data_IF_787289835766
#
_entry.id   IF_787289835766
#
_cell.length_a   1.000
_cell.length_b   1.000
_cell.length_c   1.000
_cell.angle_alpha   90.00
_cell.angle_beta   90.00
_cell.angle_gamma   90.00
#
_symmetry.space_group_name_H-M   'P 1'
#
loop_
_entity.id
_entity.type
_entity.pdbx_description
1 polymer ?
#
# COMPACT_ATOMS: atom_id res chain seq x y z
N UNK A 1 7.01 13.63 -14.40
CA UNK A 1 5.41 14.06 -13.64
C UNK A 1 5.92 15.15 -12.69
N UNK A 2 5.26 16.31 -12.58
CA UNK A 2 5.71 17.39 -11.95
C UNK A 2 5.38 16.93 -10.39
N UNK A 3 6.02 17.54 -9.22
CA UNK A 3 5.58 18.01 -7.88
C UNK A 3 4.25 17.75 -7.90
N UNK A 4 3.67 18.97 -8.28
CA UNK A 4 2.15 19.32 -8.11
C UNK A 4 1.03 17.95 -8.47
N UNK A 5 1.21 17.41 -9.58
CA UNK A 5 0.87 16.47 -10.37
C UNK A 5 0.91 14.88 -8.93
N UNK A 6 1.87 14.65 -8.68
CA UNK A 6 2.16 13.39 -7.54
C UNK A 6 1.06 13.76 -6.06
N UNK A 7 1.42 15.10 -5.69
CA UNK A 7 0.55 15.70 -4.66
C UNK A 7 -1.10 15.86 -5.15
N UNK A 8 -1.34 15.98 -6.49
CA UNK A 8 -3.10 15.99 -6.72
C UNK A 8 -3.02 14.73 -6.65
N UNK A 9 -2.34 14.01 -6.85
CA UNK A 9 -2.94 12.34 -7.49
C UNK A 9 -3.17 11.57 -5.67
N UNK A 10 -1.67 12.27 -4.97
CA UNK A 10 -2.30 11.05 -3.83
C UNK A 10 -3.55 12.36 -3.05
N UNK A 11 -3.82 13.51 -3.14
CA UNK A 11 -5.15 13.70 -2.57
C UNK A 11 -5.95 13.78 -3.01
N UNK A 12 -6.13 12.94 -4.54
CA UNK A 12 -7.30 12.00 -5.26
C UNK A 12 -7.43 10.84 -4.49
N UNK A 13 -6.76 10.15 -4.74
CA UNK A 13 -6.43 8.81 -3.99
C UNK A 13 -7.08 8.51 -2.49
N UNK A 14 -6.68 9.52 -1.70
CA UNK A 14 -7.00 9.47 -0.14
C UNK A 14 -8.42 10.15 -0.02
N UNK A 15 -8.58 10.97 -1.03
CA UNK A 15 -10.30 11.43 -0.95
C UNK A 15 -11.12 10.82 -1.46
N UNK A 16 -10.85 9.68 -2.47
CA UNK A 16 -11.92 8.93 -3.27
C UNK A 16 -11.84 7.80 -1.87
N UNK A 17 -10.93 7.49 -0.99
CA UNK A 17 -10.83 6.52 -0.06
C UNK A 17 -11.92 6.85 1.21
N UNK A 18 -11.59 8.00 1.51
CA UNK A 18 -12.31 8.70 2.21
C UNK A 18 -13.96 8.68 2.40
N UNK A 19 -13.78 9.18 1.06
CA UNK A 19 -15.44 9.09 0.45
C UNK A 19 -16.20 7.53 0.52
N UNK A 20 -15.71 6.77 0.15
CA UNK A 20 -16.09 5.13 -0.11
C UNK A 20 -16.07 4.76 1.27
N UNK A 21 -15.25 5.31 2.27
CA UNK A 21 -14.61 4.58 3.38
C UNK A 21 -16.56 4.97 4.11
N UNK A 22 -16.64 6.89 3.88
CA UNK A 22 -17.84 7.45 4.60
C UNK A 22 -19.14 6.79 3.59
N UNK A 23 -19.13 6.80 2.62
CA UNK A 23 -20.36 5.94 1.83
C UNK A 23 -20.86 3.92 2.56
N UNK A 24 -19.91 3.44 2.62
CA UNK A 24 -19.51 2.28 3.30
C UNK A 24 -20.79 2.45 4.67
N UNK A 25 -20.81 3.38 5.23
CA UNK A 25 -21.53 2.96 6.44
C UNK A 25 -23.09 2.92 6.16
N UNK A 26 -23.85 3.53 4.91
CA UNK A 26 -24.88 3.35 4.88
C UNK A 26 -25.47 2.64 3.67
N UNK A 27 -24.56 1.19 3.00
CA UNK A 27 -24.64 0.79 2.32
C UNK A 27 -24.26 -0.59 2.44
N UNK A 28 -23.38 -0.68 3.96
CA UNK A 28 -22.54 -1.83 3.83
C UNK A 28 -20.71 -1.88 3.87
N UNK A 29 -20.55 -1.90 4.90
CA UNK A 29 -18.98 -2.43 5.10
C UNK A 29 -18.20 -2.95 3.86
N UNK A 30 -18.76 -3.68 3.21
CA UNK A 30 -18.49 -4.88 2.21
C UNK A 30 -18.00 -3.83 1.19
N UNK A 31 -18.68 -2.98 0.51
CA UNK A 31 -17.91 -2.21 0.02
C UNK A 31 -16.75 -1.48 0.04
N UNK A 32 -16.64 -1.07 1.52
CA UNK A 32 -15.14 -0.44 1.91
C UNK A 32 -14.06 -2.01 1.89
N UNK A 33 -14.56 -3.31 2.43
CA UNK A 33 -13.98 -4.25 1.95
C UNK A 33 -13.01 -4.63 0.51
N UNK A 34 -14.32 -4.76 -0.34
CA UNK A 34 -14.36 -4.81 -1.63
C UNK A 34 -13.27 -3.94 -2.43
N UNK A 35 -13.50 -2.01 -2.15
CA UNK A 35 -12.17 -1.54 -2.58
C UNK A 35 -10.79 -1.50 -1.92
N UNK A 36 -10.53 -1.84 -0.98
CA UNK A 36 -9.58 -2.41 0.03
C UNK A 36 -8.71 -3.49 -1.28
N UNK A 37 -9.43 -4.78 -1.02
CA UNK A 37 -9.05 -5.57 -2.02
C UNK A 37 -8.71 -5.10 -3.56
N UNK A 38 -9.56 -4.42 -4.44
CA UNK A 38 -8.87 -3.91 -5.84
C UNK A 38 -8.41 -2.59 -5.43
N UNK A 39 -7.96 -1.92 -4.67
CA UNK A 39 -7.16 -1.38 -4.36
C UNK A 39 -5.41 -2.01 -3.91
N UNK A 40 -5.45 -3.07 -3.42
CA UNK A 40 -4.00 -3.79 -3.38
C UNK A 40 -3.85 -4.37 -4.27
N UNK A 41 -4.88 -4.95 -5.20
CA UNK A 41 -4.37 -6.02 -6.69
C UNK A 41 -3.98 -5.13 -7.49
N UNK A 42 -4.52 -3.27 -7.86
CA UNK A 42 -4.40 -2.82 -8.79
C UNK A 42 -2.93 -1.96 -8.50
N UNK A 43 -2.37 -1.84 -7.37
CA UNK A 43 -0.92 -1.66 -6.68
C UNK A 43 -0.40 -2.41 -7.20
N UNK A 44 -0.44 -3.70 -7.10
CA UNK A 44 0.28 -4.99 -7.48
C UNK A 44 0.72 -4.60 -8.91
N UNK A 45 -0.49 -4.59 -9.34
CA UNK A 45 -0.06 -4.76 -11.23
C UNK A 45 0.86 -3.71 -11.54
N UNK A 46 0.25 -2.21 -11.13
CA UNK A 46 0.78 -1.12 -11.67
C UNK A 46 2.67 -0.80 -10.69
N UNK A 47 2.95 -2.15 -9.97
CA UNK A 47 4.35 -1.75 -9.15
C UNK A 47 5.49 -1.70 -10.05
N UNK A 48 4.86 -2.56 -11.22
CA UNK A 48 6.13 -2.54 -12.44
C UNK A 48 6.85 -1.71 -12.55
N UNK A 49 5.65 -0.23 -13.07
CA UNK A 49 6.10 0.92 -13.55
C UNK A 49 6.36 1.43 -12.58
N UNK A 50 8.30 2.29 -13.25
CA UNK A 50 8.71 3.13 -12.06
C UNK A 50 8.82 4.51 -12.28
N UNK A 51 8.05 5.35 -11.30
CA UNK A 51 8.08 6.78 -11.03
C UNK A 51 9.02 7.43 -10.73
N UNK A 52 9.36 8.43 -10.93
CA UNK A 52 9.91 9.50 -10.33
C UNK A 52 8.99 10.91 -9.84
N UNK A 53 9.36 11.25 -8.88
CA UNK A 53 8.18 12.63 -7.85
C UNK A 53 8.75 13.71 -7.63
N UNK A 54 10.13 13.18 -7.72
CA UNK A 54 11.70 15.08 -7.77
C UNK A 54 12.45 14.69 -7.34
N UNK A 55 13.32 16.01 -7.18
CA UNK A 55 14.63 16.05 -6.40
C UNK A 55 14.80 16.16 -4.78
N UNK A 56 14.87 15.23 -4.02
CA UNK A 56 15.21 16.00 -2.50
C UNK A 56 16.52 16.70 -2.01
N UNK A 57 16.72 17.45 -1.72
CA UNK A 57 18.34 17.94 -1.50
C UNK A 57 18.88 16.86 -0.47
N UNK A 58 20.12 16.66 -0.60
CA UNK A 58 20.92 15.45 0.35
C UNK A 58 20.32 14.01 0.30
N UNK A 59 18.82 13.64 -0.10
CA UNK A 59 18.48 12.17 -0.64
C UNK A 59 18.41 12.31 -1.95
N UNK A 60 18.73 12.62 -3.20
CA UNK A 60 18.70 13.01 -4.54
C UNK A 60 17.50 12.52 -5.03
N UNK A 61 17.60 11.55 -6.09
CA UNK A 61 16.12 11.52 -7.12
C UNK A 61 15.11 10.73 -6.34
N UNK A 62 13.92 10.91 -5.70
CA UNK A 62 12.74 10.22 -5.05
C UNK A 62 12.30 9.39 -5.90
N UNK A 63 12.92 8.23 -6.11
CA UNK A 63 12.04 6.87 -7.07
C UNK A 63 10.94 5.96 -6.35
N UNK A 64 10.32 5.24 -6.69
CA UNK A 64 9.48 4.09 -6.94
C UNK A 64 8.69 3.82 -7.44
N UNK A 65 7.70 2.11 -6.92
CA UNK A 65 6.68 1.59 -7.90
C UNK A 65 5.56 3.14 -7.89
N UNK A 66 4.90 2.88 -9.24
CA UNK A 66 3.79 3.63 -9.91
C UNK A 66 2.64 3.46 -8.09
N UNK A 67 2.39 1.87 -7.75
CA UNK A 67 1.72 1.39 -6.78
C UNK A 67 1.63 2.17 -5.80
N UNK A 68 2.79 2.88 -5.20
CA UNK A 68 3.13 3.27 -3.73
C UNK A 68 1.93 4.28 -3.01
N UNK A 69 1.03 4.70 -4.15
CA UNK A 69 0.03 5.79 -3.87
C UNK A 69 -1.16 5.14 -3.58
N UNK A 70 -1.21 4.41 -4.41
CA UNK A 70 -2.55 3.09 -4.27
C UNK A 70 -2.32 2.49 -3.35
N UNK A 71 -1.52 1.86 -2.89
CA UNK A 71 -0.82 0.82 -1.44
C UNK A 71 -1.19 1.69 -0.01
N UNK A 72 -0.49 2.94 -0.49
CA UNK A 72 -0.35 4.16 0.76
C UNK A 72 -2.19 4.09 1.30
N UNK A 73 -2.57 4.65 0.32
CA UNK A 73 -4.28 4.58 0.51
C UNK A 73 -4.86 2.97 1.49
N UNK A 74 -4.67 2.11 1.09
CA UNK A 74 -4.88 1.02 1.45
C UNK A 74 -4.88 0.87 3.15
N UNK A 75 -3.94 1.74 3.55
CA UNK A 75 -3.60 1.91 5.70
C UNK A 75 -4.63 3.06 5.74
N UNK A 76 -4.89 3.68 4.97
CA UNK A 76 -6.31 4.75 5.59
C UNK A 76 -7.28 4.47 5.42
N UNK A 77 -8.17 3.15 3.97
CA UNK A 77 -8.84 2.74 4.48
C UNK A 77 -9.47 1.81 5.73
N UNK A 78 -8.16 1.03 5.69
CA UNK A 78 -7.81 -0.20 6.81
C UNK A 78 -7.72 0.12 8.43
N UNK A 79 -7.51 1.67 8.49
CA UNK A 79 -7.61 2.38 9.92
C UNK A 79 -8.67 3.00 10.08
N UNK A 80 -9.58 3.56 9.21
CA UNK A 80 -10.90 3.99 9.02
C UNK A 80 -11.90 2.81 9.47
N UNK A 81 -11.97 1.30 8.84
CA UNK A 81 -12.30 0.19 9.15
C UNK A 81 -12.38 -0.27 10.24
N UNK A 82 -11.20 -0.53 11.01
CA UNK A 82 -10.38 -0.71 12.11
C UNK A 82 -11.13 0.34 13.51
N UNK A 83 -11.47 1.69 13.26
CA UNK A 83 -11.89 2.64 14.13
C UNK A 83 -13.24 2.52 14.09
N UNK A 84 -13.96 2.34 13.05
CA UNK A 84 -15.51 2.34 12.88
C UNK A 84 -16.00 1.06 12.75
N UNK A 85 -15.66 -0.05 12.55
CA UNK A 85 -16.00 -1.35 12.72
C UNK A 85 -15.48 -2.37 13.37
N UNK A 86 -14.44 -1.81 14.22
CA UNK A 86 -13.45 -3.20 15.16
C UNK A 86 -12.56 -3.32 14.09
N UNK A 87 -11.43 -4.18 15.33
CA UNK A 87 -10.38 -5.11 14.85
C UNK A 87 -10.58 -6.23 13.41
N UNK A 88 -12.69 -7.01 13.91
CA UNK A 88 -12.40 -8.00 13.67
C UNK A 88 -12.69 -7.89 11.95
N UNK A 89 -13.35 -6.68 11.46
CA UNK A 89 -14.04 -6.26 10.09
C UNK A 89 -12.58 -5.88 9.42
N UNK A 90 -11.89 -4.86 10.41
CA UNK A 90 -10.75 -4.86 9.84
C UNK A 90 -9.63 -6.00 9.34
N UNK A 91 -9.62 -7.10 10.54
CA UNK A 91 -8.98 -8.35 9.91
C UNK A 91 -9.89 -9.04 8.76
N UNK A 92 -10.97 -9.39 8.53
CA UNK A 92 -11.29 -10.10 7.17
C UNK A 92 -10.97 -8.75 6.09
N UNK A 93 -10.95 -7.64 6.40
CA UNK A 93 -10.72 -7.13 5.06
C UNK A 93 -9.40 -7.07 4.74
N UNK A 94 -8.20 -7.28 5.66
CA UNK A 94 -7.20 -7.80 5.30
C UNK A 94 -6.95 -8.99 4.39
N UNK A 95 -7.50 -10.25 5.23
CA UNK A 95 -7.60 -11.34 4.73
C UNK A 95 -8.28 -11.44 3.31
N UNK A 96 -9.36 -10.35 3.28
CA UNK A 96 -9.94 -10.38 1.80
C UNK A 96 -8.67 -9.88 0.29
N UNK A 97 -8.17 -8.75 0.95
CA UNK A 97 -6.96 -8.14 0.55
C UNK A 97 -6.35 -9.21 -0.42
N UNK A 98 -5.30 -10.28 0.72
CA UNK A 98 -4.91 -11.41 0.54
C UNK A 98 -5.48 -12.35 -0.35
N UNK A 99 -6.83 -12.93 -0.43
CA UNK A 99 -7.32 -14.17 -1.12
C UNK A 99 -7.31 -13.04 -2.66
N UNK A 100 -7.33 -11.91 -2.73
CA UNK A 100 -8.03 -11.05 -3.68
C UNK A 100 -6.33 -11.07 -4.72
N UNK A 101 -5.33 -10.94 -4.56
CA UNK A 101 -4.11 -10.86 -4.44
C UNK A 101 -3.83 -12.26 -5.23
N UNK A 102 -3.80 -13.62 -4.52
CA UNK A 102 -3.75 -15.08 -4.75
C UNK A 102 -5.06 -14.77 -6.45
N UNK A 103 -6.27 -14.74 -6.34
CA UNK A 103 -6.72 -15.31 -7.45
C UNK A 103 -5.87 -13.82 -8.67
N UNK A 104 -6.07 -13.03 -8.28
CA UNK A 104 -5.31 -12.49 -9.39
C UNK A 104 -4.18 -12.84 -10.12
N UNK A 105 -3.01 -13.31 -9.29
CA UNK A 105 -1.97 -13.88 -9.96
C UNK A 105 -2.48 -15.03 -10.52
N UNK A 106 -3.12 -15.95 -9.62
CA UNK A 106 -3.59 -17.13 -10.42
C UNK A 106 -4.35 -16.70 -11.91
N UNK A 107 -5.46 -16.35 -12.21
CA UNK A 107 -5.68 -15.43 -13.27
C UNK A 107 -4.59 -14.91 -14.49
N UNK A 108 -3.39 -13.93 -13.94
CA UNK A 108 -2.67 -13.53 -14.90
C UNK A 108 -1.85 -14.58 -15.09
N UNK A 109 -1.35 -15.19 -14.36
CA UNK A 109 0.00 -16.56 -14.69
C UNK A 109 -0.89 -17.94 -15.43
N UNK A 110 -2.25 -17.74 -15.09
CA UNK A 110 -3.19 -18.87 -16.51
C UNK A 110 -3.39 -17.81 -18.19
N UNK A 111 -3.39 -16.74 -17.94
CA UNK A 111 -3.52 -15.68 -19.19
C UNK A 111 -2.42 -15.61 -19.57
N UNK A 112 -1.28 -15.33 -19.14
CA UNK A 112 0.59 -15.32 -19.47
C UNK A 112 0.56 -16.45 -20.17
N UNK A 113 0.12 -17.92 -20.14
CA UNK A 113 0.74 -19.25 -20.54
C UNK A 113 -0.43 -19.93 -21.84
N UNK A 114 -1.59 -18.72 -21.45
CA UNK A 114 -2.55 -19.34 -22.34
C UNK A 114 -2.03 -19.43 -23.97
N UNK A 115 -2.42 -20.13 -24.74
CA UNK A 115 -1.91 -19.89 -26.14
C UNK A 115 -3.17 -18.91 -27.09
N UNK A 116 -2.00 -17.89 -27.65
CA UNK A 116 -3.20 -16.37 -28.37
C UNK A 116 -3.82 -17.49 -29.23
N UNK A 117 -4.85 -16.25 -29.62
CA UNK A 117 -5.70 -16.44 -31.05
C UNK A 117 -4.70 -16.00 -31.95
N UNK A 118 -5.22 -16.92 -33.37
CA UNK A 118 -4.66 -16.85 -34.16
C UNK A 118 -4.05 -15.27 -35.02
N UNK A 119 -4.91 -14.29 -34.92
CA UNK A 119 -4.90 -12.62 -34.71
C UNK A 119 -4.57 -12.09 -34.40
N UNK A 120 -4.11 -12.45 -32.84
CA UNK A 120 -3.29 -11.11 -32.04
C UNK A 120 -2.29 -10.83 -32.22
N UNK A 121 -2.70 -9.24 -32.37
CA UNK A 121 -1.14 -8.67 -32.79
C UNK A 121 -0.06 -8.82 -31.89
N UNK A 122 1.18 -9.53 -32.32
CA UNK A 122 2.63 -9.92 -31.41
C UNK A 122 3.13 -8.77 -31.49
N UNK A 123 3.10 -7.85 -31.42
CA UNK A 123 3.38 -6.34 -30.18
C UNK A 123 2.44 -6.23 -29.22
N UNK A 124 1.11 -6.51 -29.09
CA UNK A 124 0.56 -6.40 -27.76
C UNK A 124 0.78 -7.89 -27.05
N UNK A 125 0.90 -8.91 -27.71
CA UNK A 125 1.72 -10.07 -26.92
C UNK A 125 2.67 -9.58 -26.18
N UNK A 126 3.71 -9.50 -27.20
CA UNK A 126 5.06 -8.94 -26.32
C UNK A 126 5.00 -8.33 -25.31
N UNK A 127 4.04 -7.39 -25.60
CA UNK A 127 3.83 -6.01 -24.28
C UNK A 127 2.90 -6.69 -23.36
N UNK A 128 2.00 -7.78 -23.49
CA UNK A 128 1.19 -8.35 -22.44
C UNK A 128 2.01 -9.28 -21.45
N UNK A 129 2.74 -10.36 -21.96
CA UNK A 129 3.71 -11.02 -21.51
C UNK A 129 4.89 -10.01 -20.89
N UNK A 130 5.54 -8.97 -21.37
CA UNK A 130 6.59 -8.38 -20.42
C UNK A 130 6.00 -8.07 -19.31
N UNK A 131 4.81 -7.36 -19.21
CA UNK A 131 4.29 -6.62 -17.99
C UNK A 131 3.72 -7.94 -17.22
N UNK A 132 2.99 -8.48 -17.46
CA UNK A 132 2.55 -9.42 -16.25
C UNK A 132 3.47 -10.51 -15.88
N UNK A 133 4.73 -10.90 -17.04
CA UNK A 133 4.99 -11.91 -16.50
C UNK A 133 5.89 -11.88 -14.86
N UNK A 134 6.35 -9.93 -15.00
CA UNK A 134 6.47 -9.75 -13.49
C UNK A 134 5.51 -10.13 -12.72
N UNK A 135 4.32 -10.01 -12.97
CA UNK A 135 3.31 -9.89 -11.77
C UNK A 135 3.37 -10.69 -10.59
N UNK A 136 3.47 -11.82 -10.91
CA UNK A 136 3.60 -13.24 -9.66
C UNK A 136 5.01 -12.86 -8.73
N UNK A 137 6.15 -12.50 -9.54
CA UNK A 137 7.23 -12.24 -8.59
C UNK A 137 6.77 -10.84 -7.96
N UNK A 138 6.58 -9.75 -8.38
CA UNK A 138 5.79 -8.35 -7.82
C UNK A 138 4.71 -8.87 -6.54
N UNK A 139 3.92 -9.73 -6.52
CA UNK A 139 3.02 -10.03 -5.73
C UNK A 139 3.56 -11.09 -4.60
N UNK A 140 3.94 -11.81 -4.98
CA UNK A 140 4.94 -12.96 -4.10
C UNK A 140 6.08 -12.29 -3.36
N UNK A 141 6.75 -11.33 -4.05
CA UNK A 141 7.35 -10.47 -2.81
C UNK A 141 6.77 -9.52 -2.00
N UNK A 142 5.35 -8.83 -2.56
CA UNK A 142 4.42 -7.98 -1.60
C UNK A 142 3.73 -8.94 -0.48
N UNK A 143 3.81 -9.77 -0.48
CA UNK A 143 3.42 -11.12 0.69
C UNK A 143 4.06 -11.68 1.63
N UNK A 144 5.74 -11.79 0.85
CA UNK A 144 6.46 -11.92 1.86
C UNK A 144 6.97 -10.88 2.61
N UNK A 145 6.77 -9.44 2.10
CA UNK A 145 6.84 -8.16 2.60
C UNK A 145 6.28 -7.89 3.93
N UNK A 146 4.35 -8.17 3.74
CA UNK A 146 3.69 -7.77 4.25
C UNK A 146 3.93 -8.83 5.60
N UNK A 147 4.05 -10.24 5.60
CA UNK A 147 3.83 -11.19 6.50
C UNK A 147 5.51 -10.53 7.78
N UNK A 148 6.18 -10.43 6.89
CA UNK A 148 7.43 -10.11 7.89
C UNK A 148 7.31 -9.09 8.28
N UNK A 149 7.10 -7.76 7.63
CA UNK A 149 7.00 -6.39 8.37
C UNK A 149 6.01 -6.16 8.90
N UNK A 150 4.46 -7.07 9.40
CA UNK A 150 3.38 -6.67 9.89
C UNK A 150 3.90 -7.97 11.65
N UNK A 151 4.59 -8.73 10.96
CA UNK A 151 4.58 -9.83 12.61
C UNK A 151 5.93 -8.81 13.32
N UNK A 152 6.36 -8.04 12.73
CA UNK A 152 7.76 -7.15 13.42
C UNK A 152 7.14 -6.34 14.05
N UNK A 153 5.92 -5.11 13.15
CA UNK A 153 4.96 -4.33 13.75
C UNK A 153 4.26 -4.52 14.87
N UNK A 154 3.95 -5.94 15.06
CA UNK A 154 2.81 -6.31 16.03
C UNK A 154 3.66 -6.25 17.59
N UNK A 155 4.92 -6.82 17.30
CA UNK A 155 6.25 -7.24 18.00
C UNK A 155 6.70 -6.35 18.90
N UNK A 156 6.82 -5.29 17.96
CA UNK A 156 7.78 -3.94 18.09
C UNK A 156 6.55 -2.60 19.31
N UNK A 157 5.16 -2.59 18.53
CA UNK A 157 4.47 -2.33 19.18
C UNK A 157 4.11 -2.37 20.58
N UNK A 158 4.32 -4.05 20.57
CA UNK A 158 4.20 -4.15 22.36
C UNK A 158 5.61 -4.16 23.21
N UNK A 159 6.10 -4.15 22.77
CA UNK A 159 7.77 -3.90 23.38
C UNK A 159 7.67 -2.92 23.73
N UNK A 160 7.21 -2.01 22.60
CA UNK A 160 7.14 -0.25 23.52
C UNK A 160 5.92 -0.19 24.23
N UNK A 161 5.09 -0.48 24.25
CA UNK A 161 3.64 -0.76 25.21
C UNK A 161 4.38 -0.97 26.50
N UNK A 162 5.17 -2.20 26.33
CA UNK A 162 5.76 -2.68 27.85
C UNK A 162 6.53 -1.71 28.72
N UNK A 163 7.08 -1.58 27.43
CA UNK A 163 8.43 -0.55 27.91
C UNK A 163 8.04 0.90 28.62
N UNK A 164 7.08 1.55 27.93
CA UNK A 164 6.70 2.80 28.34
C UNK A 164 5.27 2.98 29.04
N UNK A 165 5.32 2.04 30.26
CA UNK A 165 3.87 1.33 31.08
C UNK A 165 2.37 2.05 30.57
N UNK A 166 2.34 1.54 29.26
CA UNK A 166 1.48 1.85 28.14
C UNK A 166 1.90 3.66 28.06
N UNK A 167 2.16 4.07 28.44
CA UNK A 167 2.35 5.93 28.20
C UNK A 167 2.69 5.84 26.82
N UNK A 168 2.46 7.17 26.29
CA UNK A 168 2.82 7.22 25.44
C UNK A 168 2.30 6.40 23.43
N UNK A 169 1.48 7.19 23.48
CA UNK A 169 0.57 6.16 22.25
C UNK A 169 1.87 6.23 20.93
N UNK A 170 1.12 7.51 20.86
CA UNK A 170 2.25 8.55 19.62
C UNK A 170 3.85 7.66 19.58
N UNK A 171 4.24 7.52 20.54
CA UNK A 171 5.53 6.62 20.53
C UNK A 171 5.82 5.24 20.11
N UNK A 172 5.04 4.80 20.25
CA UNK A 172 4.83 3.45 19.77
C UNK A 172 4.58 2.77 18.90
N UNK A 173 3.08 4.07 18.37
CA UNK A 173 2.52 3.93 16.79
C UNK A 173 3.53 4.05 16.14
N UNK A 174 4.20 5.56 16.07
CA UNK A 174 5.41 5.93 14.80
C UNK A 174 6.68 5.20 14.66
N UNK A 175 6.91 4.80 16.35
CA UNK A 175 8.75 4.14 15.96
C UNK A 175 8.56 2.63 15.71
N UNK A 176 7.25 1.74 15.80
CA UNK A 176 6.72 0.49 15.05
C UNK A 176 6.59 0.61 13.88
N UNK A 177 5.56 1.68 13.38
CA UNK A 177 5.44 2.00 12.28
C UNK A 177 6.42 1.82 10.95
N UNK A 178 7.32 3.04 11.43
CA UNK A 178 8.58 3.32 10.72
C UNK A 178 9.41 2.33 10.85
N UNK A 179 9.61 1.62 11.86
CA UNK A 179 10.62 0.34 11.57
C UNK A 179 10.15 -0.86 10.53
N UNK A 180 8.89 -0.92 10.82
CA UNK A 180 7.97 -1.74 9.95
C UNK A 180 7.93 -1.42 8.03
N UNK A 181 7.79 -0.18 8.23
CA UNK A 181 7.67 0.46 6.65
C UNK A 181 8.78 0.03 6.08
N UNK A 182 9.73 0.11 6.59
CA UNK A 182 11.71 0.31 6.46
C UNK A 182 11.94 -1.14 5.96
N UNK A 183 11.41 -2.12 6.97
CA UNK A 183 11.45 -3.28 6.82
C UNK A 183 10.53 -4.10 5.66
N UNK A 184 9.56 -3.63 5.35
CA UNK A 184 8.56 -4.26 4.05
C UNK A 184 9.19 -3.21 2.82
N UNK A 185 9.85 -2.36 2.79
CA UNK A 185 10.13 -1.46 1.51
C UNK A 185 11.50 -2.21 1.40
N UNK A 186 12.60 -2.64 2.33
CA UNK A 186 13.69 -3.42 2.26
C UNK A 186 13.44 -4.64 1.48
N UNK A 187 12.50 -5.51 1.84
CA UNK A 187 12.08 -7.13 1.50
C UNK A 187 11.25 -6.92 0.16
N UNK A 188 10.21 -5.87 0.26
CA UNK A 188 9.45 -6.06 -1.27
C UNK A 188 10.51 -5.61 -2.04
N UNK A 189 11.36 -4.61 -2.40
CA UNK A 189 12.10 -3.77 -3.18
C UNK A 189 13.17 -4.80 -3.69
N UNK A 190 13.51 -5.68 -2.67
CA UNK A 190 14.96 -6.73 -3.19
C UNK A 190 13.54 -7.89 -3.73
N UNK A 191 12.70 -8.34 -2.82
CA UNK A 191 12.30 -9.80 -3.80
C UNK A 191 11.65 -9.34 -5.32
N UNK A 192 11.46 -8.08 -5.25
CA UNK A 192 10.57 -7.63 -6.60
C UNK A 192 11.64 -7.51 -7.47
N UNK A 193 12.95 -7.15 -7.54
CA UNK A 193 13.31 -6.42 -8.08
C UNK A 193 14.74 -6.35 -8.56
N UNK A 194 15.42 -6.84 -7.08
CA UNK A 194 16.90 -8.19 -7.40
C UNK A 194 16.94 -8.39 -8.56
N UNK A 195 18.51 -8.22 -9.41
CA UNK A 195 18.72 -8.99 -10.19
C UNK A 195 17.57 -8.25 -11.93
N UNK A 196 16.79 -7.46 -11.93
CA UNK A 196 16.30 -6.75 -12.82
C UNK A 196 16.69 -5.38 -13.32
N UNK A 197 16.72 -4.76 -11.74
CA UNK A 197 17.76 -3.71 -12.05
C UNK A 197 19.05 -3.23 -11.26
N UNK A 198 19.93 -2.79 -11.57
CA UNK A 198 21.38 -2.31 -11.02
C UNK A 198 20.86 -2.11 -9.41
N UNK A 199 22.56 -2.69 -8.83
CA UNK A 199 22.26 -2.13 -6.80
C UNK A 199 21.81 -0.87 -6.79
N UNK A 200 22.70 0.34 -7.91
CA UNK A 200 22.17 1.59 -7.09
C UNK A 200 20.71 2.17 -7.61
N UNK A 201 20.00 1.51 -8.50
CA UNK A 201 18.67 2.25 -8.87
C UNK A 201 17.67 1.02 -8.05
N UNK A 202 18.08 -0.03 -7.30
CA UNK A 202 17.32 -0.32 -5.87
C UNK A 202 17.32 0.23 -4.67
N UNK A 203 18.66 0.70 -4.37
CA UNK A 203 18.92 1.33 -3.32
C UNK A 203 17.97 2.83 -3.06
N UNK A 204 18.18 3.75 -4.50
CA UNK A 204 17.63 4.42 -5.02
C UNK A 204 15.86 4.39 -4.79
N UNK A 205 15.38 3.16 -5.18
CA UNK A 205 13.98 2.68 -5.10
C UNK A 205 13.75 2.65 -3.58
N UNK A 206 14.45 2.08 -2.55
CA UNK A 206 14.06 1.60 -0.83
C UNK A 206 14.33 3.15 -0.58
N UNK A 207 15.46 3.95 -0.61
CA UNK A 207 14.87 5.29 -0.22
C UNK A 207 13.83 6.00 -0.30
N UNK A 208 13.78 6.05 -2.04
CA UNK A 208 12.40 6.62 -2.37
C UNK A 208 11.43 6.35 -2.17
N UNK A 209 10.87 5.09 -2.03
CA UNK A 209 9.60 4.85 -1.95
C UNK A 209 9.66 4.44 -0.28
N UNK A 210 10.54 4.55 0.90
CA UNK A 210 10.38 4.51 2.07
C UNK A 210 9.98 6.16 2.40
N UNK A 211 10.42 6.95 2.08
CA UNK A 211 10.36 8.51 1.89
C UNK A 211 8.75 9.21 1.09
N UNK A 212 8.33 8.37 0.82
CA UNK A 212 7.20 9.04 0.26
C UNK A 212 6.42 7.98 0.96
N UNK A 213 5.78 6.65 1.43
CA UNK A 213 5.55 6.34 2.57
C UNK A 213 5.25 7.17 3.07
N UNK A 214 6.23 7.27 4.12
CA UNK A 214 6.36 8.43 5.06
C UNK A 214 5.62 9.49 4.92
N UNK A 215 5.74 10.53 3.81
CA UNK A 215 5.50 11.54 3.52
C UNK A 215 3.53 11.28 3.42
N UNK A 216 3.36 10.48 2.40
CA UNK A 216 1.81 9.87 2.37
C UNK A 216 1.23 10.00 3.54
N UNK A 217 1.85 9.10 4.39
CA UNK A 217 1.33 8.69 6.27
C UNK A 217 0.98 9.64 6.79
N UNK A 218 2.13 10.99 6.51
CA UNK A 218 1.58 12.39 6.97
C UNK A 218 0.44 12.91 6.68
N UNK A 219 0.30 12.76 5.33
CA UNK A 219 -0.77 13.80 4.31
C UNK A 219 -2.05 12.73 4.70
N UNK A 220 -1.98 11.59 5.03
CA UNK A 220 -3.08 10.92 5.40
C UNK A 220 -4.35 11.11 6.71
N UNK A 221 -3.54 11.79 7.74
CA UNK A 221 -3.91 12.14 9.29
C UNK A 221 -5.27 12.96 8.63
N UNK A 222 -5.16 14.47 8.28
CA UNK A 222 -6.43 14.86 8.15
C UNK A 222 -7.59 14.36 6.92
N UNK A 223 -7.53 13.37 6.46
CA UNK A 223 -8.23 12.48 5.86
C UNK A 223 -8.99 11.65 6.86
N UNK A 224 -8.18 10.84 7.70
CA UNK A 224 -8.84 10.63 8.84
C UNK A 224 -9.59 10.99 9.77
N UNK A 225 -9.22 12.13 10.18
CA UNK A 225 -9.81 12.91 11.26
C UNK A 225 -11.29 13.15 10.46
N UNK A 226 -11.22 13.77 8.84
CA UNK A 226 -12.45 14.32 8.16
C UNK A 226 -13.49 12.64 7.88
N UNK A 227 -12.90 11.63 8.19
CA UNK A 227 -13.90 10.30 8.11
C UNK A 227 -14.79 10.23 9.38
N UNK A 228 -13.63 10.41 10.60
CA UNK A 228 -14.53 9.99 11.51
C UNK A 228 -14.75 11.20 12.50
N UNK A 229 -14.69 12.39 11.92
CA UNK A 229 -15.33 13.85 12.31
C UNK A 229 -17.12 13.94 11.73
N UNK A 230 -17.03 13.71 10.73
CA UNK A 230 -18.11 13.20 10.09
C UNK A 230 -19.18 12.27 10.46
N UNK A 231 -18.76 11.64 11.49
CA UNK A 231 -19.37 10.14 11.92
C UNK A 231 -19.90 10.57 13.50
N UNK A 232 -19.36 11.91 13.94
CA UNK A 232 -19.53 12.29 15.38
C UNK A 232 -19.35 11.84 16.34
N UNK A 233 -18.20 10.58 15.96
CA UNK A 233 -17.35 9.86 16.90
C UNK A 233 -15.69 10.26 18.22
N UNK A 234 -16.09 11.78 17.88
CA UNK A 234 -14.83 12.89 18.36
C UNK A 234 -15.44 13.51 19.63
N UNK A 235 -16.10 12.57 20.33
CA UNK A 235 -17.02 12.90 21.59
C UNK A 235 -15.74 12.79 22.38
N UNK A 236 -15.06 11.18 22.03
CA UNK A 236 -13.98 10.82 23.40
C UNK A 236 -12.45 10.78 23.45
N UNK A 237 -11.78 11.72 22.29
CA UNK A 237 -10.77 11.96 22.07
C UNK A 237 -10.38 13.58 22.28
N UNK A 238 -10.11 13.74 23.62
CA UNK A 238 -9.36 15.47 23.89
C UNK A 238 -8.29 14.53 23.22
N UNK A 239 -7.85 16.14 22.32
CA UNK A 239 -6.76 16.24 21.90
C UNK A 239 -5.60 16.60 22.95
#
# INVERSE_FOLDING_TARGET
>A
MLLSEFVMWVAVTLGIVTTIAIISERFGVEIAIGIYASLTVIANIIAVKLISVGTVPYFGLLVGPAGVIVYASTFLITDIISEIYGKEIAKKTVITGFFANIVAVASIMIAVIWSPAPFMPENLLKSFDTIFSMTPRVVIASIIAYLISQTHDVYAYHFWKAKTKERFLWLRNNASTMVSQLIDTIVFITLAFYGVFDLNVLLAMITGQYLLKLTIALVDTPFMYIAVYTRGLVKSYNL
#
